data_IF_342573936041
#
_entry.id   IF_342573936041
#
_cell.length_a   1.000
_cell.length_b   1.000
_cell.length_c   1.000
_cell.angle_alpha   90.00
_cell.angle_beta   90.00
_cell.angle_gamma   90.00
#
_symmetry.space_group_name_H-M   'P 1'
#
loop_
_entity.id
_entity.type
_entity.pdbx_description
1 polymer ?
#
# COMPACT_ATOMS: atom_id res chain seq x y z
N UNK A 1 -19.26 -44.87 16.21
CA UNK A 1 -19.97 -43.37 16.00
C UNK A 1 -19.33 -42.01 16.56
N UNK A 2 -18.74 -42.57 17.40
CA UNK A 2 -18.18 -41.26 18.24
C UNK A 2 -16.70 -40.89 17.26
N UNK A 3 -16.11 -42.11 17.26
CA UNK A 3 -14.59 -41.61 16.13
C UNK A 3 -14.84 -41.04 15.46
N UNK A 4 -15.78 -41.51 14.33
CA UNK A 4 -16.12 -40.59 12.93
C UNK A 4 -17.00 -39.14 13.07
N UNK A 5 -17.14 -38.35 14.21
CA UNK A 5 -17.70 -37.50 14.87
C UNK A 5 -16.33 -36.51 14.72
N UNK A 6 -15.59 -37.23 15.25
CA UNK A 6 -14.14 -36.70 15.85
C UNK A 6 -13.36 -36.09 14.37
N UNK A 7 -13.04 -37.37 13.75
CA UNK A 7 -12.29 -37.10 12.67
C UNK A 7 -12.72 -35.92 11.63
N UNK A 8 -14.03 -36.50 11.42
CA UNK A 8 -14.54 -35.27 10.77
C UNK A 8 -14.91 -33.78 11.12
N UNK A 9 -14.97 -33.63 12.40
CA UNK A 9 -14.67 -32.04 13.02
C UNK A 9 -13.14 -31.86 13.06
N UNK A 10 -12.20 -32.68 13.29
CA UNK A 10 -10.71 -32.27 13.22
C UNK A 10 -10.07 -32.22 11.80
N UNK A 11 -10.60 -32.78 10.31
CA UNK A 11 -10.70 -32.42 9.32
C UNK A 11 -11.44 -31.24 8.69
N UNK A 12 -12.32 -30.86 9.04
CA UNK A 12 -13.27 -29.46 9.03
C UNK A 12 -12.33 -28.08 9.34
N UNK A 13 -11.42 -28.72 10.62
CA UNK A 13 -10.72 -27.55 11.34
C UNK A 13 -9.46 -27.22 10.46
N UNK A 14 -9.10 -28.00 10.05
CA UNK A 14 -7.90 -28.35 9.26
C UNK A 14 -8.05 -27.70 8.07
N UNK A 15 -9.13 -27.61 7.85
CA UNK A 15 -9.39 -26.94 6.05
C UNK A 15 -9.76 -26.06 6.04
N UNK A 16 -10.38 -25.27 7.06
CA UNK A 16 -10.92 -23.59 7.84
C UNK A 16 -8.90 -22.97 7.70
N UNK A 17 -8.23 -23.59 8.58
CA UNK A 17 -6.91 -23.36 8.94
C UNK A 17 -5.90 -23.32 7.34
N UNK A 18 -6.38 -24.03 6.47
CA UNK A 18 -5.42 -23.87 5.00
C UNK A 18 -6.25 -22.79 4.32
N UNK A 19 -7.61 -22.44 4.19
CA UNK A 19 -8.00 -21.72 3.53
C UNK A 19 -7.70 -19.98 3.92
N UNK A 20 -6.79 -19.72 4.81
CA UNK A 20 -6.17 -18.29 5.50
C UNK A 20 -5.47 -17.80 4.25
N UNK A 21 -6.06 -17.37 3.43
CA UNK A 21 -4.96 -16.42 2.00
C UNK A 21 -5.83 -14.84 2.69
N UNK A 22 -4.82 -13.99 3.87
CA UNK A 22 -5.40 -13.02 3.84
C UNK A 22 -4.04 -11.87 3.85
N UNK A 23 -2.90 -12.17 2.87
CA UNK A 23 -2.08 -11.19 2.18
C UNK A 23 -2.16 -10.46 1.14
N UNK A 24 -2.99 -10.28 0.56
CA UNK A 24 -3.29 -9.45 -0.80
C UNK A 24 -3.66 -8.06 -0.39
N UNK A 25 -5.34 -8.61 0.56
CA UNK A 25 -6.44 -7.55 0.45
C UNK A 25 -5.52 -6.00 1.70
N UNK A 26 -4.75 -6.47 2.37
CA UNK A 26 -3.85 -5.41 3.07
C UNK A 26 -2.96 -4.54 2.68
N UNK A 27 -2.25 -5.47 1.76
CA UNK A 27 -0.72 -4.80 0.71
C UNK A 27 -1.84 -3.61 -0.38
N UNK A 28 -3.04 -4.25 -0.63
CA UNK A 28 -3.74 -3.06 -1.40
C UNK A 28 -4.19 -1.88 -0.78
N UNK A 29 -4.69 -2.25 0.77
CA UNK A 29 -5.27 -0.98 1.59
C UNK A 29 -4.80 -0.69 1.76
N UNK A 30 -3.52 -0.10 2.27
CA UNK A 30 -2.60 0.71 2.70
C UNK A 30 -1.54 1.87 2.07
N UNK A 31 -1.97 1.31 0.79
CA UNK A 31 -1.24 2.39 -0.44
C UNK A 31 -1.76 3.38 -1.36
N UNK A 32 -1.69 4.92 -1.30
CA UNK A 32 -1.72 5.24 -2.20
C UNK A 32 -1.97 5.15 -3.80
N UNK A 33 -3.16 5.02 -4.13
CA UNK A 33 -3.54 4.45 -6.13
C UNK A 33 -3.26 6.01 -6.84
N UNK A 34 -3.68 7.07 -6.14
CA UNK A 34 -3.74 8.37 -7.02
C UNK A 34 -2.65 8.69 -7.62
N UNK A 35 -1.41 7.79 -7.74
CA UNK A 35 0.00 7.72 -8.82
C UNK A 35 -0.02 6.46 -9.99
N UNK A 36 0.25 6.96 -10.99
CA UNK A 36 -0.07 6.24 -11.96
C UNK A 36 1.34 5.74 -12.57
N UNK A 37 2.10 6.28 -12.15
CA UNK A 37 3.79 5.84 -12.34
C UNK A 37 4.58 6.11 -11.85
N UNK A 38 5.33 5.06 -11.45
CA UNK A 38 6.47 4.34 -10.45
C UNK A 38 7.14 3.52 -10.65
N UNK A 39 8.73 3.77 -10.53
CA UNK A 39 9.47 3.02 -10.60
C UNK A 39 9.80 2.14 -9.52
N UNK A 40 9.54 2.28 -8.15
CA UNK A 40 9.54 0.68 -7.68
C UNK A 40 8.18 0.75 -6.64
N UNK A 41 7.72 -0.34 -6.55
CA UNK A 41 6.28 -1.51 -6.36
C UNK A 41 6.55 -0.98 -4.59
N UNK A 42 7.15 0.14 -3.69
CA UNK A 42 7.20 0.07 -2.49
C UNK A 42 6.51 0.92 -1.94
N UNK A 43 6.06 0.88 -0.68
CA UNK A 43 5.57 2.05 0.42
C UNK A 43 7.08 2.81 0.54
N UNK A 44 6.90 4.15 0.39
CA UNK A 44 7.93 5.46 1.21
C UNK A 44 7.44 5.40 2.55
N UNK A 45 8.70 5.24 3.02
CA UNK A 45 8.82 6.14 4.60
C UNK A 45 8.03 7.82 5.17
N UNK A 46 8.23 7.53 6.10
CA UNK A 46 7.45 8.92 6.15
C UNK A 46 8.79 10.16 6.04
N UNK A 47 8.34 11.35 5.44
CA UNK A 47 9.71 12.20 4.71
C UNK A 47 10.23 11.49 3.77
N UNK A 48 9.82 10.58 3.42
CA UNK A 48 10.87 9.77 2.85
C UNK A 48 11.06 10.63 0.87
N UNK A 49 11.47 10.90 0.02
CA UNK A 49 11.61 11.21 -1.00
C UNK A 49 10.57 10.72 -1.89
N UNK A 50 9.63 10.82 -2.56
CA UNK A 50 8.29 9.83 -3.54
C UNK A 50 8.71 10.37 -4.89
N UNK A 51 9.33 11.89 -5.13
CA UNK A 51 9.89 11.89 -6.04
C UNK A 51 10.73 12.92 -6.33
N UNK A 52 11.79 13.15 -7.10
CA UNK A 52 13.16 13.76 -7.63
C UNK A 52 12.41 14.92 -8.12
N UNK A 53 13.32 16.12 -7.84
CA UNK A 53 13.16 17.18 -8.90
C UNK A 53 13.51 17.09 -10.06
N UNK A 54 12.18 17.38 -11.13
CA UNK A 54 12.48 16.82 -12.99
C UNK A 54 12.44 15.87 -13.09
N UNK A 55 12.15 14.45 -12.43
CA UNK A 55 11.47 13.40 -13.01
C UNK A 55 10.14 13.18 -13.24
N UNK A 56 9.10 12.53 -14.41
CA UNK A 56 8.22 12.33 -14.45
C UNK A 56 7.71 11.17 -13.82
N UNK A 57 8.47 10.22 -13.52
CA UNK A 57 7.66 9.23 -12.39
C UNK A 57 7.88 9.30 -11.19
N UNK A 58 6.78 8.20 -10.18
CA UNK A 58 7.45 8.78 -8.54
C UNK A 58 8.51 7.56 -8.66
N UNK A 59 9.32 7.66 -7.24
CA UNK A 59 10.30 6.51 -6.73
C UNK A 59 9.55 5.53 -5.92
N UNK A 60 8.71 5.86 -5.49
CA UNK A 60 7.46 4.69 -4.54
C UNK A 60 6.27 5.59 -4.27
N UNK A 61 5.41 4.90 -3.58
CA UNK A 61 4.15 5.20 -3.85
C UNK A 61 3.85 5.54 -2.15
N UNK A 62 2.91 6.51 -1.65
CA UNK A 62 3.16 6.96 -0.11
C UNK A 62 2.14 6.05 0.68
N UNK A 63 2.16 5.87 1.69
CA UNK A 63 0.92 4.80 2.74
C UNK A 63 0.14 5.86 2.26
N UNK A 64 -1.25 4.98 2.91
CA UNK A 64 -2.76 5.43 2.92
C UNK A 64 -3.47 6.68 3.37
N UNK A 65 -2.37 6.86 4.76
CA UNK A 65 -2.69 7.85 5.38
C UNK A 65 -1.80 9.34 5.15
N UNK A 66 -1.54 9.44 4.07
CA UNK A 66 -0.45 10.44 3.59
C UNK A 66 -0.11 10.68 2.09
N UNK A 67 0.16 11.55 1.66
CA UNK A 67 0.44 11.71 -0.21
C UNK A 67 2.22 11.97 -0.41
N UNK A 68 2.15 12.32 -1.77
CA UNK A 68 3.70 12.56 -2.21
C UNK A 68 3.03 14.17 -2.80
N UNK A 69 3.68 14.91 -1.61
CA UNK A 69 3.36 16.45 -1.49
C UNK A 69 5.07 17.35 -2.14
N UNK A 70 5.14 17.91 -3.45
CA UNK A 70 6.21 19.01 -3.25
C UNK A 70 5.44 20.63 -3.11
N UNK A 71 6.13 21.47 -2.87
CA UNK A 71 5.95 22.87 -2.84
C UNK A 71 6.02 23.63 -4.04
N UNK A 72 6.76 23.06 -4.95
CA UNK A 72 6.88 23.31 -6.54
C UNK A 72 7.68 22.18 -7.40
N UNK A 73 8.10 22.69 -8.76
CA UNK A 73 8.85 22.15 -9.50
C UNK A 73 10.14 21.61 -9.45
N UNK A 74 10.77 22.59 -8.73
CA UNK A 74 12.52 22.58 -8.53
C UNK A 74 12.86 22.09 -6.84
N UNK A 75 11.83 21.26 -6.29
CA UNK A 75 11.70 20.58 -5.13
C UNK A 75 11.22 19.27 -5.39
N UNK A 76 11.99 18.17 -4.74
CA UNK A 76 11.83 17.16 -4.29
C UNK A 76 10.43 16.88 -3.41
N UNK A 77 9.22 15.97 -3.83
CA UNK A 77 8.43 15.84 -3.30
C UNK A 77 8.42 14.77 -2.19
N UNK A 78 7.95 14.60 -0.96
CA UNK A 78 8.25 13.92 -0.14
C UNK A 78 6.94 13.15 0.84
N UNK A 79 6.46 12.16 1.26
CA UNK A 79 4.84 11.90 1.97
C UNK A 79 5.24 12.91 2.98
N UNK A 80 3.87 13.52 3.39
CA UNK A 80 3.42 14.05 4.30
C UNK A 80 1.91 13.70 4.91
N UNK A 81 1.31 13.82 5.74
CA UNK A 81 -0.20 14.11 6.37
C UNK A 81 -0.02 15.50 5.73
N UNK A 82 -1.76 15.69 5.30
CA UNK A 82 -2.00 16.96 4.78
C UNK A 82 -3.79 16.67 5.06
N UNK A 83 -4.42 18.16 5.50
CA UNK A 83 -5.92 17.85 6.20
C UNK A 83 -6.82 18.23 4.63
N UNK A 84 -5.78 19.02 3.60
CA UNK A 84 -6.89 19.45 2.07
C UNK A 84 -6.35 18.59 0.78
N UNK A 85 -5.15 17.47 1.60
CA UNK A 85 -4.63 16.50 0.18
C UNK A 85 -5.14 16.94 -1.40
N UNK A 86 -3.71 17.83 -1.50
CA UNK A 86 -3.69 18.29 -3.02
C UNK A 86 -2.19 17.47 -3.47
N UNK A 87 -2.86 16.55 -4.70
CA UNK A 87 -2.10 15.14 -4.89
C UNK A 87 -0.65 16.27 -5.65
N UNK A 88 0.44 15.78 -6.13
CA UNK A 88 0.92 16.08 -7.08
C UNK A 88 0.54 16.06 -8.69
N UNK A 89 0.21 16.98 -9.45
CA UNK A 89 -0.39 17.77 -10.64
C UNK A 89 0.59 18.75 -11.24
N UNK A 90 1.52 18.28 -12.10
CA UNK A 90 2.16 18.91 -13.24
C UNK A 90 1.93 18.68 -14.47
N UNK A 91 1.81 19.99 -15.07
CA UNK A 91 1.33 20.06 -17.10
C UNK A 91 2.95 20.16 -17.48
#
# INVERSE_FOLDING_TARGET
MKELRTVGLLLLMFAIFAASEEEDVWKRAQVDDSIGSYYSERVCWWNEVCKREFQVRFRCRCPKWSFCRSPGRYYDAHCAITRTGYIWMQD
#
